data_IF_113151813746
#
_entry.id   IF_113151813746
#
_cell.length_a   1.000
_cell.length_b   1.000
_cell.length_c   1.000
_cell.angle_alpha   90.00
_cell.angle_beta   90.00
_cell.angle_gamma   90.00
#
_symmetry.space_group_name_H-M   'P 1'
#
loop_
_entity.id
_entity.type
_entity.pdbx_description
1 polymer ?
#
# COMPACT_ATOMS: atom_id res chain seq x y z
N UNK A 1 7.12 -4.32 36.41
CA UNK A 1 7.07 -4.70 35.17
C UNK A 1 5.99 -3.46 34.66
N UNK A 2 6.87 -2.45 34.65
CA UNK A 2 6.34 -0.98 33.92
C UNK A 2 6.90 -0.64 32.76
N UNK A 3 6.10 -0.85 31.54
CA UNK A 3 6.80 0.07 30.44
C UNK A 3 8.23 -0.52 29.87
N UNK A 4 8.37 -1.68 29.43
CA UNK A 4 8.91 -2.10 27.85
C UNK A 4 7.92 -1.72 27.28
N UNK A 5 8.80 0.02 27.15
CA UNK A 5 7.90 0.75 26.25
C UNK A 5 7.05 0.49 24.89
N UNK A 6 6.41 1.07 24.41
CA UNK A 6 6.12 1.06 23.07
C UNK A 6 7.86 1.94 22.39
N UNK A 7 8.42 0.96 22.62
CA UNK A 7 9.41 2.12 22.07
C UNK A 7 10.40 0.98 20.58
N UNK A 8 9.91 0.07 20.43
CA UNK A 8 10.35 -0.81 18.75
C UNK A 8 9.37 0.44 17.92
N UNK A 9 9.56 1.35 17.93
CA UNK A 9 9.22 2.12 16.52
C UNK A 9 9.68 0.97 15.65
N UNK A 10 8.99 0.65 14.93
CA UNK A 10 9.76 -0.21 13.65
C UNK A 10 10.12 1.06 13.00
N UNK A 11 11.22 0.73 12.27
CA UNK A 11 11.91 1.84 11.54
C UNK A 11 11.06 1.55 9.78
N UNK A 12 10.41 2.76 9.84
CA UNK A 12 9.45 3.00 8.84
C UNK A 12 10.17 3.26 7.58
N UNK A 13 10.22 2.89 6.44
CA UNK A 13 10.50 2.40 5.21
C UNK A 13 9.71 2.78 3.76
N UNK A 14 9.39 4.13 2.98
CA UNK A 14 9.17 4.35 1.95
C UNK A 14 9.27 3.27 0.82
N UNK A 15 8.70 2.76 0.46
CA UNK A 15 9.06 2.24 -0.93
C UNK A 15 7.48 2.48 -2.46
N UNK A 16 8.30 3.23 -2.92
CA UNK A 16 7.15 3.89 -4.32
C UNK A 16 7.48 3.17 -5.55
N UNK A 17 6.81 1.70 -5.41
CA UNK A 17 7.50 1.26 -6.68
C UNK A 17 7.04 2.16 -8.46
N UNK A 18 5.97 2.20 -8.14
CA UNK A 18 5.53 3.41 -9.10
C UNK A 18 5.02 4.74 -8.58
N UNK A 19 4.67 5.56 -9.48
CA UNK A 19 3.76 6.68 -9.05
C UNK A 19 2.51 7.14 -10.03
N UNK A 20 1.80 7.99 -9.63
CA UNK A 20 0.70 8.41 -10.48
C UNK A 20 -0.16 7.31 -10.39
N UNK A 21 -1.57 7.47 -10.43
CA UNK A 21 -2.82 6.89 -9.92
C UNK A 21 -3.92 6.93 -10.91
N UNK A 22 -5.35 7.03 -11.16
CA UNK A 22 -6.31 6.92 -11.36
C UNK A 22 -7.11 6.99 -10.34
N UNK A 23 -8.33 8.48 -10.70
CA UNK A 23 -9.04 8.26 -9.40
C UNK A 23 -10.37 7.06 -9.81
N UNK A 24 -10.49 6.76 -8.54
CA UNK A 24 -11.23 5.58 -8.16
C UNK A 24 -12.74 5.60 -8.01
N UNK A 25 -12.74 6.51 -6.87
CA UNK A 25 -14.18 6.81 -5.62
C UNK A 25 -14.28 8.45 -5.25
N UNK A 26 -15.11 8.78 -4.56
CA UNK A 26 -15.11 10.20 -4.15
C UNK A 26 -13.89 10.89 -2.88
N UNK A 27 -13.31 9.29 -2.44
CA UNK A 27 -12.01 10.16 -1.59
C UNK A 27 -10.59 10.31 -2.86
N UNK A 28 -10.74 9.84 -3.71
CA UNK A 28 -9.46 10.18 -4.53
C UNK A 28 -9.62 11.61 -4.98
N UNK A 29 -11.16 12.57 -4.59
CA UNK A 29 -10.90 13.87 -4.84
C UNK A 29 -10.18 14.58 -3.83
N UNK A 30 -10.03 13.87 -3.01
CA UNK A 30 -9.00 14.90 -1.79
C UNK A 30 -7.24 14.37 -1.62
N UNK A 31 -7.41 13.33 -2.72
CA UNK A 31 -5.96 12.73 -3.05
C UNK A 31 -4.73 13.64 -2.72
N UNK A 32 -3.87 13.57 -1.96
CA UNK A 32 -2.96 14.29 -1.79
C UNK A 32 -1.81 14.13 -2.70
N UNK A 33 -1.81 12.86 -3.32
CA UNK A 33 -0.56 12.69 -4.88
C UNK A 33 -1.17 13.94 -5.64
N UNK A 34 -2.08 13.57 -6.29
CA UNK A 34 -2.91 14.70 -7.18
C UNK A 34 -2.54 16.63 -6.53
N UNK A 35 -2.87 16.51 -5.51
CA UNK A 35 -2.78 17.82 -4.74
C UNK A 35 -1.21 18.27 -4.68
N UNK A 36 -0.26 17.51 -4.01
CA UNK A 36 1.51 17.53 -4.42
C UNK A 36 1.76 17.63 -5.91
N UNK A 37 1.46 16.72 -6.74
CA UNK A 37 2.15 17.09 -8.10
C UNK A 37 1.57 18.66 -8.76
N UNK A 38 0.23 18.50 -8.90
CA UNK A 38 -0.60 19.86 -9.06
C UNK A 38 0.71 21.26 -9.06
N UNK A 39 1.34 20.94 -7.84
CA UNK A 39 2.01 22.44 -7.38
C UNK A 39 3.87 22.35 -8.08
N UNK A 40 3.73 20.96 -8.64
CA UNK A 40 5.12 20.68 -9.52
C UNK A 40 4.82 20.94 -10.57
N UNK A 41 3.59 21.25 -11.20
CA UNK A 41 3.43 20.94 -12.78
C UNK A 41 3.25 19.72 -13.22
N UNK A 42 2.91 18.33 -12.48
CA UNK A 42 3.01 17.05 -12.67
C UNK A 42 1.88 16.39 -12.94
N UNK A 43 1.74 15.82 -13.80
CA UNK A 43 -0.01 15.21 -14.48
C UNK A 43 0.30 13.41 -13.18
N UNK A 44 -0.69 13.32 -12.43
CA UNK A 44 -0.12 12.40 -11.65
C UNK A 44 -1.30 11.21 -11.85
N UNK A 45 -1.94 11.49 -13.45
CA UNK A 45 -2.63 10.67 -14.29
C UNK A 45 -1.96 9.62 -14.82
N UNK A 46 -0.26 10.14 -15.06
CA UNK A 46 0.70 9.36 -15.61
C UNK A 46 1.01 8.54 -14.68
N UNK A 47 0.89 6.66 -14.86
CA UNK A 47 1.68 5.94 -14.38
C UNK A 47 2.90 5.81 -14.28
N UNK A 48 3.89 5.79 -13.63
CA UNK A 48 5.26 5.37 -14.38
C UNK A 48 6.10 4.74 -13.19
N UNK A 49 7.11 3.72 -13.68
CA UNK A 49 7.79 3.17 -12.62
C UNK A 49 8.68 4.12 -12.12
N UNK A 50 9.38 4.01 -10.70
CA UNK A 50 10.29 5.04 -10.25
C UNK A 50 11.44 4.02 -10.32
N UNK A 51 12.39 4.92 -10.18
CA UNK A 51 14.09 4.98 -9.73
C UNK A 51 13.91 3.91 -8.77
N UNK A 52 13.46 3.66 -7.61
CA UNK A 52 13.38 3.10 -6.43
C UNK A 52 12.37 1.90 -6.73
N UNK A 53 12.08 1.68 -7.74
CA UNK A 53 11.67 -0.31 -7.60
C UNK A 53 11.97 -1.36 -7.35
N UNK A 54 13.40 -1.02 -6.97
CA UNK A 54 14.18 -2.30 -6.99
C UNK A 54 14.90 -2.43 -5.46
N UNK A 55 14.24 -1.33 -4.56
CA UNK A 55 14.99 -0.70 -3.62
C UNK A 55 15.15 -1.81 -2.06
N UNK A 56 14.34 -2.91 -1.90
CA UNK A 56 14.10 -3.96 -1.40
C UNK A 56 15.23 -4.87 -1.63
N UNK A 57 15.70 -5.09 -2.57
CA UNK A 57 17.25 -5.98 -3.06
C UNK A 57 18.40 -4.69 -3.15
N UNK A 58 18.26 -3.76 -3.46
CA UNK A 58 19.22 -2.74 -3.58
C UNK A 58 20.25 -3.05 -1.90
N UNK A 59 21.69 -3.37 -2.06
CA UNK A 59 22.77 -3.61 -1.46
C UNK A 59 23.67 -2.56 -1.26
N UNK A 60 24.07 -2.04 0.25
CA UNK A 60 25.04 -0.91 0.32
C UNK A 60 26.66 -1.77 -0.41
N UNK A 61 27.72 -1.23 -0.09
CA UNK A 61 28.71 -1.32 -0.40
C UNK A 61 29.28 -2.48 0.19
N UNK A 62 29.20 -2.55 1.90
CA UNK A 62 29.44 -3.93 2.54
C UNK A 62 28.83 -4.69 2.57
N UNK A 63 27.57 -5.23 1.24
CA UNK A 63 26.88 -6.23 0.65
C UNK A 63 25.51 -6.67 1.73
N UNK A 64 25.34 -5.44 2.78
CA UNK A 64 23.87 -5.52 3.41
C UNK A 64 22.94 -4.96 2.46
N UNK A 65 21.76 -5.58 2.52
CA UNK A 65 20.41 -4.80 2.14
C UNK A 65 20.26 -3.19 2.61
N UNK A 66 19.64 -2.50 1.65
CA UNK A 66 19.95 -0.95 2.23
C UNK A 66 18.45 -0.67 3.08
N UNK A 67 17.23 -1.91 2.79
CA UNK A 67 16.40 -1.17 3.86
C UNK A 67 16.98 -2.77 4.67
N UNK A 68 17.14 -2.22 6.30
CA UNK A 68 17.54 -3.44 7.34
C UNK A 68 16.15 -4.41 7.84
N UNK A 69 17.07 -5.45 8.00
CA UNK A 69 15.79 -6.93 8.97
C UNK A 69 14.54 -6.25 9.76
N UNK A 70 13.24 -6.36 9.64
CA UNK A 70 12.51 -6.10 10.65
C UNK A 70 12.12 -5.05 10.69
N UNK A 71 11.99 -3.91 9.15
CA UNK A 71 11.74 -2.95 9.33
C UNK A 71 10.43 -2.91 8.51
N UNK A 72 8.94 -2.05 8.91
CA UNK A 72 7.56 -2.17 8.14
C UNK A 72 8.36 -1.12 6.89
N UNK A 73 7.25 -1.42 5.91
CA UNK A 73 7.69 -1.05 4.57
C UNK A 73 6.44 -0.57 4.07
N UNK A 74 6.27 0.62 3.99
CA UNK A 74 5.18 1.32 3.51
C UNK A 74 5.33 0.76 1.75
N UNK A 75 4.49 0.47 1.13
CA UNK A 75 4.64 -0.01 -0.32
C UNK A 75 3.59 1.02 -1.18
N UNK A 76 3.50 1.81 -1.98
CA UNK A 76 3.39 2.24 -2.97
C UNK A 76 2.40 3.40 -2.55
N UNK A 77 3.15 4.17 -1.79
CA UNK A 77 1.80 5.57 -1.14
C UNK A 77 2.22 6.72 -1.90
N UNK A 78 2.05 6.05 -3.38
CA UNK A 78 2.38 7.46 -4.70
C UNK A 78 1.13 7.11 -5.14
N UNK A 79 0.64 5.52 -5.41
CA UNK A 79 -0.24 4.79 -6.31
C UNK A 79 -1.07 3.85 -5.43
N UNK A 80 -1.89 3.18 -6.46
CA UNK A 80 -2.63 1.89 -5.78
C UNK A 80 -2.07 0.57 -6.15
N UNK A 81 -1.92 -0.19 -5.28
CA UNK A 81 -0.77 -1.55 -5.65
C UNK A 81 -1.66 -1.98 -6.68
N UNK A 82 -2.57 -2.06 -6.51
CA UNK A 82 -3.63 -2.90 -7.76
C UNK A 82 -3.72 -2.10 -9.23
N UNK A 83 -3.47 -0.93 -9.28
CA UNK A 83 -3.67 -0.17 -10.88
C UNK A 83 -3.47 -1.19 -12.01
N UNK A 84 -4.03 -0.94 -12.86
CA UNK A 84 -3.89 -1.72 -13.58
C UNK A 84 -2.45 -1.48 -14.32
N UNK A 85 -2.19 -0.13 -14.59
CA UNK A 85 -1.21 0.25 -15.95
C UNK A 85 0.55 -0.33 -14.86
N UNK A 86 0.37 -0.90 -13.92
CA UNK A 86 1.47 -1.59 -12.98
C UNK A 86 1.01 -3.62 -13.18
N UNK A 87 0.10 -3.70 -13.72
CA UNK A 87 0.24 -5.03 -14.11
C UNK A 87 0.99 -5.50 -14.43
N UNK A 88 2.21 -5.16 -15.44
CA UNK A 88 3.09 -5.40 -16.35
C UNK A 88 4.81 -5.64 -15.08
N UNK A 89 4.60 -4.78 -14.19
CA UNK A 89 5.51 -4.93 -12.66
C UNK A 89 5.44 -5.54 -11.91
N UNK A 90 4.30 -5.86 -11.37
CA UNK A 90 3.91 -6.47 -10.22
C UNK A 90 4.37 -7.52 -9.98
N UNK A 91 4.48 -8.38 -10.79
CA UNK A 91 5.19 -10.00 -10.29
C UNK A 91 6.39 -9.42 -9.71
N UNK A 92 7.36 -8.80 -10.18
CA UNK A 92 8.98 -8.40 -10.01
C UNK A 92 8.46 -8.16 -8.32
N UNK A 93 7.41 -7.06 -8.34
CA UNK A 93 6.96 -6.87 -6.86
C UNK A 93 6.57 -7.80 -6.20
N UNK A 94 6.10 -8.84 -6.22
CA UNK A 94 5.55 -9.81 -5.41
C UNK A 94 6.78 -10.52 -5.30
N UNK A 95 8.03 -10.85 -6.51
CA UNK A 95 9.03 -11.59 -6.28
C UNK A 95 10.02 -10.81 -5.01
N UNK A 96 10.18 -9.44 -4.79
CA UNK A 96 10.78 -8.90 -4.16
C UNK A 96 10.16 -8.99 -2.70
N UNK A 97 8.81 -8.86 -2.93
CA UNK A 97 8.44 -9.19 -1.00
C UNK A 97 8.62 -10.78 -0.48
N UNK A 98 8.46 -11.78 -1.59
CA UNK A 98 8.94 -12.79 -1.44
C UNK A 98 10.30 -13.43 -0.47
N UNK A 99 11.45 -12.69 -1.64
CA UNK A 99 12.82 -12.68 -1.42
C UNK A 99 12.86 -12.45 0.16
N UNK A 100 12.20 -10.94 0.42
CA UNK A 100 12.46 -10.12 1.66
C UNK A 100 11.26 -10.50 2.85
N UNK A 101 11.15 -12.25 3.28
CA UNK A 101 10.69 -12.06 4.18
C UNK A 101 11.13 -11.59 5.68
N UNK A 102 12.04 -10.68 5.72
CA UNK A 102 12.62 -10.48 7.43
C UNK A 102 12.09 -8.86 7.28
N UNK A 103 11.13 -8.68 6.19
CA UNK A 103 10.65 -6.77 6.07
C UNK A 103 9.14 -7.69 6.45
N UNK A 104 8.47 -6.39 7.13
CA UNK A 104 6.94 -6.37 6.66
C UNK A 104 6.18 -5.47 5.94
N UNK A 105 5.75 -6.13 4.85
CA UNK A 105 5.05 -4.86 3.31
C UNK A 105 3.94 -4.39 3.56
N UNK A 106 3.12 -2.94 3.82
CA UNK A 106 2.03 -2.75 3.63
C UNK A 106 1.90 -1.94 2.67
N UNK A 107 0.52 -2.16 2.17
CA UNK A 107 0.06 -1.50 1.24
C UNK A 107 -1.47 -0.78 1.08
N UNK A 108 -1.72 0.27 0.50
CA UNK A 108 -3.41 0.49 0.73
C UNK A 108 -3.97 0.72 -1.05
N UNK A 109 -5.14 -0.19 -0.71
CA UNK A 109 -6.09 -0.39 -2.09
C UNK A 109 -7.27 0.46 -1.90
N UNK A 110 -7.65 0.95 -3.09
CA UNK A 110 -9.26 1.05 -3.62
C UNK A 110 -9.74 0.11 -4.28
N UNK A 111 -8.73 -0.87 -5.21
CA UNK A 111 -9.21 -1.57 -5.68
C UNK A 111 -9.47 -2.85 -5.46
N UNK A 112 -10.17 -2.91 -4.57
CA UNK A 112 -9.86 -4.63 -3.93
C UNK A 112 -10.31 -5.41 -4.60
N UNK A 113 -11.40 -5.22 -5.15
CA UNK A 113 -12.00 -6.11 -6.33
C UNK A 113 -11.15 -6.48 -7.79
N UNK A 114 -9.89 -6.37 -7.70
CA UNK A 114 -8.80 -6.65 -8.59
C UNK A 114 -7.57 -7.72 -7.75
N UNK A 115 -8.02 -7.62 -6.44
CA UNK A 115 -7.05 -8.45 -5.64
C UNK A 115 -6.39 -9.86 -6.12
N UNK A 116 -7.73 -10.38 -6.65
CA UNK A 116 -7.88 -11.94 -7.32
C UNK A 116 -6.66 -12.35 -8.35
N UNK A 117 -6.52 -11.48 -9.40
CA UNK A 117 -5.98 -11.53 -10.35
C UNK A 117 -4.50 -10.79 -10.13
N UNK A 118 -4.61 -9.90 -9.33
CA UNK A 118 -2.88 -9.40 -9.11
C UNK A 118 -2.17 -10.13 -8.08
N UNK A 119 -2.95 -11.25 -7.72
CA UNK A 119 -2.26 -12.49 -6.87
C UNK A 119 -0.96 -12.77 -7.12
N UNK A 120 0.39 -13.41 -6.74
CA UNK A 120 1.25 -14.27 -7.77
C UNK A 120 0.74 -15.71 -7.79
N UNK A 121 0.76 -16.98 -8.54
CA UNK A 121 0.41 -18.03 -8.26
C UNK A 121 0.94 -18.49 -6.73
N UNK A 122 1.71 -18.80 -6.35
CA UNK A 122 1.67 -18.73 -4.79
C UNK A 122 1.54 -18.55 -3.89
N UNK A 123 0.89 -17.44 -4.04
CA UNK A 123 0.28 -16.63 -2.96
C UNK A 123 -0.43 -17.48 -1.58
N UNK A 124 -1.26 -18.53 -2.20
CA UNK A 124 -1.79 -19.41 -0.78
C UNK A 124 -3.35 -18.36 -0.33
N UNK A 125 -3.13 -18.77 1.00
CA UNK A 125 -4.30 -17.68 2.25
C UNK A 125 -3.24 -16.11 2.44
N UNK A 126 -2.39 -16.04 1.84
CA UNK A 126 -1.37 -14.96 1.68
C UNK A 126 -0.13 -14.78 2.34
N UNK A 127 0.68 -13.95 2.51
CA UNK A 127 2.10 -14.24 2.62
C UNK A 127 2.13 -13.38 4.19
N UNK A 128 2.95 -13.69 5.07
CA UNK A 128 3.15 -13.33 6.72
C UNK A 128 3.96 -12.46 6.66
N UNK A 129 4.10 -11.69 5.71
CA UNK A 129 4.93 -10.62 5.69
C UNK A 129 4.36 -9.75 4.96
N UNK A 130 3.12 -9.76 4.38
CA UNK A 130 2.42 -8.45 3.81
C UNK A 130 0.96 -8.24 4.50
N UNK A 131 0.98 -7.17 4.28
CA UNK A 131 -0.11 -6.76 5.30
C UNK A 131 -1.28 -5.83 4.31
N UNK A 132 -2.48 -6.00 3.47
CA UNK A 132 -3.25 -5.21 2.54
C UNK A 132 -4.37 -4.74 3.42
N UNK A 133 -4.14 -3.01 3.15
CA UNK A 133 -5.02 -2.11 3.69
C UNK A 133 -5.91 -1.81 3.06
N UNK A 134 -7.72 -1.99 3.12
CA UNK A 134 -8.77 -1.82 2.38
C UNK A 134 -8.85 -0.42 2.99
N UNK A 135 -9.38 0.64 1.86
CA UNK A 135 -9.53 1.90 2.04
C UNK A 135 -11.59 1.95 1.70
N UNK A 136 -12.34 2.44 2.89
CA UNK A 136 -14.15 2.53 3.24
C UNK A 136 -14.08 3.77 3.58
N UNK A 137 -13.93 4.98 2.18
CA UNK A 137 -14.22 6.28 2.85
C UNK A 137 -15.78 6.27 3.29
N UNK A 138 -16.80 6.09 2.76
CA UNK A 138 -17.75 5.96 3.40
C UNK A 138 -18.70 5.08 3.19
N UNK A 139 -20.04 5.21 3.44
CA UNK A 139 -21.16 3.70 3.35
C UNK A 139 -21.19 2.40 2.38
N UNK A 140 -21.22 3.56 1.13
CA UNK A 140 -21.26 2.41 -0.32
C UNK A 140 -19.99 1.83 -0.36
N UNK A 141 -18.96 2.49 -0.18
CA UNK A 141 -18.10 1.94 -0.24
C UNK A 141 -17.36 0.84 0.93
N UNK A 142 -17.72 0.88 2.08
CA UNK A 142 -18.06 -0.26 2.74
C UNK A 142 -19.06 -1.31 2.39
N UNK A 143 -20.14 -1.07 2.27
CA UNK A 143 -20.91 -2.15 1.59
C UNK A 143 -20.43 -2.68 0.24
N UNK A 144 -20.25 -2.03 -0.61
CA UNK A 144 -18.97 -2.82 -1.85
C UNK A 144 -17.84 -3.63 -1.75
N UNK A 145 -17.35 -2.84 -0.69
CA UNK A 145 -15.80 -3.00 -0.79
C UNK A 145 -15.82 -4.48 0.46
N UNK A 146 -16.28 -4.28 1.69
CA UNK A 146 -15.92 -4.85 2.89
C UNK A 146 -16.42 -6.63 2.52
N UNK A 147 -17.07 -7.03 1.50
CA UNK A 147 -17.47 -8.78 1.62
C UNK A 147 -16.93 -9.36 0.54
N UNK A 148 -16.32 -8.42 -0.26
CA UNK A 148 -14.87 -8.84 -1.50
C UNK A 148 -13.38 -9.15 -0.44
N UNK A 149 -13.57 -7.99 0.39
CA UNK A 149 -12.22 -8.05 1.42
C UNK A 149 -12.41 -8.94 2.35
N UNK A 150 -13.23 -9.19 3.19
CA UNK A 150 -13.50 -10.37 4.07
C UNK A 150 -13.48 -11.48 3.16
N UNK A 151 -13.88 -12.20 2.02
CA UNK A 151 -13.74 -13.32 1.25
C UNK A 151 -11.89 -13.81 0.82
N UNK A 152 -11.23 -12.29 1.10
CA UNK A 152 -10.04 -12.87 0.27
C UNK A 152 -8.83 -13.05 1.04
N UNK A 153 -8.41 -13.91 0.31
CA UNK A 153 -7.33 -14.70 0.81
C UNK A 153 -5.95 -13.47 1.85
N UNK A 154 -6.35 -13.41 2.61
CA UNK A 154 -5.01 -12.20 3.33
C UNK A 154 -5.22 -12.36 4.34
N UNK A 155 -4.14 -12.66 4.76
CA UNK A 155 -3.42 -13.09 6.18
C UNK A 155 -3.45 -11.79 7.46
N UNK A 156 -3.37 -10.66 7.03
CA UNK A 156 -3.20 -9.33 7.50
C UNK A 156 -4.00 -8.43 7.00
N UNK A 157 -5.33 -8.39 7.57
CA UNK A 157 -6.37 -6.76 6.91
C UNK A 157 -6.20 -6.09 8.32
N UNK A 158 -6.72 -4.75 7.06
CA UNK A 158 -6.74 -3.22 8.09
C UNK A 158 -7.80 -2.77 6.77
N UNK A 159 -9.01 -2.25 7.83
CA UNK A 159 -9.38 -1.28 7.23
C UNK A 159 -9.22 0.44 7.03
N UNK A 160 -8.91 1.18 6.25
CA UNK A 160 -8.39 2.46 6.65
C UNK A 160 -9.71 3.45 6.27
N UNK A 161 -10.14 4.15 6.78
CA UNK A 161 -11.45 5.23 6.88
C UNK A 161 -10.93 6.50 6.04
N UNK A 162 -9.76 6.67 5.11
CA UNK A 162 -9.60 7.64 4.71
C UNK A 162 -9.49 7.93 3.91
N UNK A 163 -10.20 9.21 3.06
CA UNK A 163 -10.82 10.13 4.00
C UNK A 163 -11.87 9.58 4.68
N UNK A 164 -12.34 10.39 5.78
CA UNK A 164 -13.48 9.70 6.33
C UNK A 164 -14.91 10.23 5.91
N UNK A 165 -15.16 10.14 5.04
CA UNK A 165 -16.81 10.76 4.22
C UNK A 165 -17.94 10.26 4.92
N UNK A 166 -18.19 9.66 6.13
CA UNK A 166 -19.59 9.33 6.52
C UNK A 166 -20.02 10.21 7.60
N UNK A 167 -19.07 11.11 8.00
CA UNK A 167 -19.58 11.90 8.72
C UNK A 167 -19.46 13.76 8.62
N UNK A 168 -20.28 14.21 8.34
CA UNK A 168 -20.32 16.09 8.35
C UNK A 168 -20.59 16.41 9.41
N UNK A 169 -20.47 15.54 10.30
CA UNK A 169 -20.63 16.27 12.08
C UNK A 169 -19.44 17.24 12.17
N UNK A 170 -19.57 18.44 12.90
CA UNK A 170 -18.21 18.73 13.07
C UNK A 170 -17.64 18.07 14.70
N UNK A 171 -16.13 17.77 14.44
CA UNK A 171 -15.35 17.07 15.76
C UNK A 171 -16.07 17.50 17.09
N UNK A 172 -16.19 17.28 18.25
CA UNK A 172 -16.52 18.20 19.13
C UNK A 172 -15.35 18.40 19.89
N UNK A 173 -15.27 19.67 20.01
CA UNK A 173 -14.12 20.35 20.35
C UNK A 173 -13.40 20.36 21.94
#
# INVERSE_FOLDING_TARGET
LLSRGLGDVYKRQMWNLWHGCHKWSEGCRHCYVYRTDGKYGKDSSVVTKTEKFGLPLQKKKNGEYKIPSGNLVYTCFTSDFLIEDADRWRAEAWEMMRIRQDLHFMFITKRIERLQQCLPPDWGDGYDNVTICCTMENQDRVDYRLPIYRESPIKHKIIICEPCLLYTSPSPR
#
